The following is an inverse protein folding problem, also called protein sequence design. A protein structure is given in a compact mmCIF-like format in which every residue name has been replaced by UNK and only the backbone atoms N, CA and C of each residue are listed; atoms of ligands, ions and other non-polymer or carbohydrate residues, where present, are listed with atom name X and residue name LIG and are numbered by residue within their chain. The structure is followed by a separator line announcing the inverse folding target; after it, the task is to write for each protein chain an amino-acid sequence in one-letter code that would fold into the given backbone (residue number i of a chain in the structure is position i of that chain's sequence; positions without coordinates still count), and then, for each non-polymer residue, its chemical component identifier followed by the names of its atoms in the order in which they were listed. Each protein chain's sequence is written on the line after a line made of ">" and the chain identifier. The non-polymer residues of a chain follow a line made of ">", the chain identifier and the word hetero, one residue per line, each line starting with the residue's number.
data_IF_884244148656
#
_entry.id   IF_884244148656
#
_cell.length_a   1.000
_cell.length_b   1.000
_cell.length_c   1.000
_cell.angle_alpha   90.00
_cell.angle_beta   90.00
_cell.angle_gamma   90.00
#
_symmetry.space_group_name_H-M   'P 1'
#
loop_
_entity.id
_entity.type
_entity.pdbx_description
1 polymer ?
#
# COMPACT_ATOMS: atom_id res chain seq x y z
N UNK A 1 -2.37 5.58 8.82
CA UNK A 1 -0.68 4.53 9.29
C UNK A 1 0.06 4.56 7.82
N UNK A 2 1.62 5.01 8.13
CA UNK A 2 2.02 4.82 7.55
C UNK A 2 3.77 3.72 6.91
N UNK A 3 3.58 3.54 5.49
CA UNK A 3 4.54 2.44 5.57
C UNK A 3 5.51 2.82 3.98
N UNK A 4 6.95 2.60 3.99
CA UNK A 4 8.00 3.32 3.47
C UNK A 4 7.88 2.15 2.41
N UNK A 5 7.77 1.99 1.06
CA UNK A 5 8.48 0.96 0.43
C UNK A 5 9.13 1.29 -0.51
N UNK A 6 11.02 0.80 -0.13
CA UNK A 6 12.18 1.53 -0.87
C UNK A 6 11.76 3.07 -0.30
N UNK A 7 12.28 3.41 -1.68
CA UNK A 7 12.92 4.92 -1.14
C UNK A 7 12.32 6.16 -1.85
N UNK A 8 10.86 5.13 -2.83
CA UNK A 8 10.34 6.68 -3.50
C UNK A 8 8.53 6.31 -3.13
N UNK A 9 8.26 5.24 -2.79
CA UNK A 9 7.05 5.02 -2.25
C UNK A 9 6.59 4.96 -1.28
N UNK A 10 5.48 5.46 -0.63
CA UNK A 10 5.01 5.33 0.50
C UNK A 10 3.43 4.96 0.57
N UNK A 11 3.10 4.56 1.65
CA UNK A 11 1.58 3.57 1.58
C UNK A 11 0.88 4.33 3.05
N UNK A 12 0.17 5.23 2.56
CA UNK A 12 -0.81 5.88 3.93
C UNK A 12 -1.92 5.42 3.83
N UNK A 13 -2.34 4.38 5.10
CA UNK A 13 -3.61 3.65 5.27
C UNK A 13 -4.72 4.52 5.55
N UNK A 14 -6.16 4.65 5.28
CA UNK A 14 -6.76 5.23 6.07
C UNK A 14 -8.39 4.58 6.38
N UNK A 15 -8.30 5.26 7.59
CA UNK A 15 -9.42 4.32 8.50
C UNK A 15 -10.62 4.27 8.15
N UNK A 16 -11.39 5.94 7.92
CA UNK A 16 -12.61 6.51 8.17
C UNK A 16 -13.08 5.94 6.41
N UNK A 17 -12.47 5.23 5.35
CA UNK A 17 -12.84 4.88 4.38
C UNK A 17 -12.35 3.32 4.16
N UNK A 18 -12.04 2.18 4.96
CA UNK A 18 -11.74 1.05 5.54
C UNK A 18 -13.17 0.48 5.75
N UNK A 19 -13.40 -0.86 5.24
CA UNK A 19 -14.65 -1.48 5.77
C UNK A 19 -14.08 -3.09 6.12
N UNK A 20 -15.13 -3.55 6.82
CA UNK A 20 -14.95 -5.03 6.91
C UNK A 20 -14.27 -5.40 5.77
N UNK A 21 -12.70 -6.19 5.63
CA UNK A 21 -12.40 -7.27 4.74
C UNK A 21 -11.86 -5.96 3.56
N UNK A 22 -11.67 -4.47 3.85
CA UNK A 22 -11.35 -4.01 2.82
C UNK A 22 -10.13 -2.75 3.66
N UNK A 23 -8.91 -2.66 2.92
CA UNK A 23 -8.35 -1.90 3.47
C UNK A 23 -8.15 -0.48 2.40
N UNK A 24 -7.89 0.47 2.89
CA UNK A 24 -8.02 1.46 1.39
C UNK A 24 -6.61 2.22 2.05
N UNK A 25 -5.82 2.66 0.86
CA UNK A 25 -4.59 3.68 1.27
C UNK A 25 -4.48 4.39 0.54
N UNK A 26 -4.25 5.43 0.83
CA UNK A 26 -2.93 7.06 -0.53
C UNK A 26 -1.67 6.03 -0.36
N UNK A 27 -1.38 5.33 -1.84
CA UNK A 27 -0.07 5.41 -2.31
C UNK A 27 0.94 6.87 -3.15
N UNK A 28 1.67 6.98 -2.00
CA UNK A 28 2.42 8.31 -2.58
C UNK A 28 3.65 7.94 -3.71
N UNK A 29 3.97 8.29 -4.39
CA UNK A 29 5.24 8.10 -5.96
C UNK A 29 6.28 9.83 -5.81
N UNK A 30 6.99 9.81 -4.60
CA UNK A 30 7.82 10.50 -4.46
C UNK A 30 9.12 10.39 -5.57
N UNK A 31 10.02 11.38 -6.23
CA UNK A 31 10.37 11.09 -7.33
C UNK A 31 11.66 11.45 -6.35
N UNK A 32 11.66 12.48 -5.21
CA UNK A 32 13.05 13.34 -4.79
C UNK A 32 13.94 13.86 -5.74
N UNK A 33 13.25 14.94 -6.65
CA UNK A 33 14.06 15.60 -7.92
C UNK A 33 14.41 14.36 -8.97
N UNK A 34 13.97 13.12 -9.03
CA UNK A 34 14.25 12.26 -10.17
C UNK A 34 13.49 12.16 -11.45
N UNK A 35 13.08 13.32 -11.49
CA UNK A 35 11.83 13.09 -12.30
C UNK A 35 12.31 11.77 -13.56
N UNK A 36 13.38 11.95 -14.63
CA UNK A 36 13.73 11.03 -15.60
C UNK A 36 13.30 9.85 -15.04
N UNK A 37 13.12 9.17 -14.06
CA UNK A 37 12.53 8.05 -13.78
C UNK A 37 11.01 7.49 -13.98
N UNK A 38 10.05 9.28 -13.80
CA UNK A 38 8.61 8.73 -14.26
C UNK A 38 8.34 8.14 -15.48
N UNK A 39 8.81 8.51 -16.53
CA UNK A 39 8.39 8.02 -18.15
C UNK A 39 8.69 6.38 -17.85
N UNK A 40 9.29 5.78 -16.93
CA UNK A 40 9.74 4.30 -17.12
C UNK A 40 9.36 3.22 -15.70
N UNK A 41 7.93 4.89 -14.61
CA UNK A 41 7.06 3.98 -14.00
C UNK A 41 6.18 3.88 -14.38
N UNK A 42 5.49 3.63 -15.27
CA UNK A 42 4.07 4.03 -16.11
C UNK A 42 3.16 2.73 -15.20
N UNK A 43 1.71 2.99 -14.78
CA UNK A 43 0.83 1.94 -14.28
C UNK A 43 1.84 1.52 -12.81
N UNK A 44 2.69 2.17 -11.94
CA UNK A 44 3.43 1.65 -11.08
C UNK A 44 1.92 1.46 -10.01
N UNK A 45 1.29 1.97 -9.71
CA UNK A 45 0.15 2.36 -9.24
C UNK A 45 -0.94 0.89 -8.68
N UNK A 46 -0.67 0.29 -9.81
CA UNK A 46 -1.36 -1.02 -10.42
C UNK A 46 -0.57 -1.98 -9.95
N UNK A 47 0.93 -2.16 -9.30
CA UNK A 47 1.73 -2.72 -9.14
C UNK A 47 1.93 -2.90 -7.78
N UNK A 48 1.33 -2.30 -6.82
CA UNK A 48 1.83 -2.20 -5.48
C UNK A 48 0.86 -3.10 -4.79
N UNK A 49 1.66 -3.95 -3.98
CA UNK A 49 0.37 -5.08 -2.90
C UNK A 49 0.53 -4.99 -1.84
N UNK A 50 0.08 -5.57 -0.77
CA UNK A 50 0.28 -6.43 0.75
C UNK A 50 -0.20 -7.71 0.64
N UNK A 51 0.89 -7.88 1.75
CA UNK A 51 0.89 -9.55 1.60
C UNK A 51 0.11 -9.67 3.56
N UNK A 52 -0.07 -10.67 3.83
CA UNK A 52 -0.68 -10.83 5.00
C UNK A 52 -0.13 -12.46 5.22
N UNK A 53 0.96 -12.68 6.42
CA UNK A 53 1.35 -13.75 6.77
C UNK A 53 1.73 -14.90 5.07
N UNK A 54 1.99 -16.16 4.57
CA UNK A 54 2.04 -16.76 3.65
C UNK A 54 1.19 -16.60 2.73
N UNK A 55 0.14 -15.62 2.58
CA UNK A 55 -0.91 -16.11 1.54
C UNK A 55 -0.08 -15.37 0.38
N UNK A 56 -1.04 -15.52 -0.60
CA UNK A 56 -1.19 -14.33 -2.06
C UNK A 56 -1.15 -13.06 -1.47
N UNK A 57 -0.62 -12.60 -2.51
CA UNK A 57 -0.08 -10.63 -2.76
C UNK A 57 -2.10 -10.47 -3.04
N UNK A 58 -1.95 -9.16 -2.39
CA UNK A 58 -3.47 -8.66 -2.98
C UNK A 58 -2.91 -7.35 -3.45
N UNK A 59 -2.92 -7.23 -4.76
CA UNK A 59 -2.68 -6.15 -5.23
C UNK A 59 -3.78 -4.94 -4.96
N UNK A 60 -3.64 -3.80 -4.96
CA UNK A 60 -3.91 -2.33 -4.81
C UNK A 60 -4.97 -2.22 -6.05
N UNK A 61 -6.61 -1.99 -6.20
CA UNK A 61 -7.44 -1.59 -7.41
C UNK A 61 -7.63 -0.26 -7.13
N UNK A 62 -7.04 0.50 -7.99
CA UNK A 62 -6.80 1.87 -8.26
C UNK A 62 -8.96 2.37 -8.08
N UNK A 63 -8.67 3.42 -7.01
CA UNK A 63 -10.32 4.00 -6.96
C UNK A 63 -10.09 5.38 -7.37
N UNK A 64 -9.35 5.81 -6.84
CA UNK A 64 -9.12 7.29 -7.65
C UNK A 64 -7.60 7.85 -7.83
N UNK A 65 -7.59 8.19 -9.17
CA UNK A 65 -6.51 8.75 -9.85
C UNK A 65 -6.39 10.43 -9.31
N UNK A 66 -5.60 10.50 -7.80
CA UNK A 66 -5.49 12.16 -7.77
C UNK A 66 -3.97 12.74 -8.64
N UNK A 67 -4.65 13.69 -9.50
CA UNK A 67 -3.27 14.33 -10.23
C UNK A 67 -2.29 14.83 -8.78
N UNK A 68 -0.77 14.74 -9.82
CA UNK A 68 0.57 14.84 -9.40
C UNK A 68 0.34 16.63 -8.68
N UNK A 69 0.90 16.61 -7.56
CA UNK A 69 0.73 17.82 -6.39
C UNK A 69 2.34 18.05 -6.27
N UNK A 70 2.46 19.68 -7.26
CA UNK A 70 3.26 20.19 -7.55
C UNK A 70 4.16 20.85 -6.24
N UNK A 71 3.22 20.93 -5.04
CA UNK A 71 3.37 21.21 -3.73
C UNK A 71 4.70 19.90 -3.00
N UNK A 72 4.21 18.69 -3.64
CA UNK A 72 4.98 17.56 -2.58
C UNK A 72 5.97 16.97 -3.94
N UNK A 73 5.78 17.48 -4.84
CA UNK A 73 6.68 16.60 -6.26
C UNK A 73 5.90 15.58 -5.98
N UNK A 74 4.55 14.73 -6.06
CA UNK A 74 4.36 13.45 -5.83
C UNK A 74 3.67 13.12 -6.65
N UNK A 75 2.70 12.35 -7.16
CA UNK A 75 1.57 11.54 -7.53
C UNK A 75 1.21 10.52 -6.65
N UNK A 76 -0.48 10.31 -6.26
CA UNK A 76 -1.06 9.91 -5.45
C UNK A 76 -2.16 9.36 -6.22
N UNK A 77 -2.70 8.34 -5.42
CA UNK A 77 -3.54 7.26 -5.92
C UNK A 77 -3.97 6.96 -4.85
N UNK A 78 -5.76 6.69 -4.84
CA UNK A 78 -6.49 5.69 -3.54
C UNK A 78 -6.57 4.66 -3.80
N UNK A 79 -5.94 3.83 -3.15
CA UNK A 79 -5.81 1.84 -3.88
C UNK A 79 -6.97 1.24 -2.45
N UNK A 80 -7.40 0.26 -3.14
CA UNK A 80 -8.39 -0.68 -2.06
C UNK A 80 -7.62 -2.02 -2.21
N UNK A 81 -7.68 -2.91 -1.07
CA UNK A 81 -7.02 -3.98 -0.84
C UNK A 81 -8.39 -5.06 -0.56
N UNK A 82 -8.88 -5.61 -1.03
CA UNK A 82 -9.97 -6.43 -0.79
C UNK A 82 -9.42 -7.87 -0.37
N UNK A 83 -9.47 -8.24 1.12
CA UNK A 83 -8.64 -9.37 1.45
C UNK A 83 -9.81 -10.19 2.13
N UNK A 84 -9.61 -11.55 1.69
CA UNK A 84 -10.04 -13.25 2.31
C UNK A 84 -10.52 -12.79 3.39
N UNK A 85 -11.93 -13.28 3.59
CA UNK A 85 -12.03 -13.66 5.17
C UNK A 85 -10.65 -14.52 6.09
N UNK A 86 -10.15 -15.10 5.72
CA UNK A 86 -8.32 -15.81 5.87
C UNK A 86 -7.99 -15.05 6.19
N UNK A 87 -7.17 -14.21 5.58
CA UNK A 87 -7.04 -12.90 5.52
C UNK A 87 -6.73 -11.90 6.47
N UNK A 88 -8.15 -11.94 6.51
CA UNK A 88 -8.86 -10.79 7.80
C UNK A 88 -8.46 -11.51 9.42
N UNK A 89 -8.69 -13.03 9.07
CA UNK A 89 -8.56 -13.48 10.23
C UNK A 89 -6.67 -13.27 10.86
N UNK A 90 -5.65 -13.76 9.96
CA UNK A 90 -4.43 -14.00 10.17
C UNK A 90 -4.31 -12.34 10.75
N UNK A 91 -4.56 -11.12 9.87
CA UNK A 91 -3.81 -9.99 9.99
C UNK A 91 -4.60 -9.47 11.98
N UNK A 92 -5.98 -9.81 12.28
CA UNK A 92 -6.44 -9.79 13.45
C UNK A 92 -5.67 -10.46 14.26
N UNK A 93 -5.41 -11.89 14.14
CA UNK A 93 -4.13 -12.87 14.72
C UNK A 93 -2.67 -12.33 14.74
N UNK A 94 -2.51 -11.00 14.54
CA UNK A 94 -1.09 -10.79 14.52
C UNK A 94 -0.17 -11.10 13.49
N UNK A 95 -0.44 -11.99 12.46
CA UNK A 95 -0.01 -12.30 11.30
C UNK A 95 1.20 -11.32 10.43
N UNK A 96 2.40 -12.08 10.33
CA UNK A 96 3.00 -10.48 10.01
C UNK A 96 2.64 -10.00 8.65
N UNK A 97 2.94 -8.42 8.42
CA UNK A 97 2.32 -8.14 7.33
C UNK A 97 3.32 -7.57 6.27
N UNK A 98 3.47 -7.53 4.80
CA UNK A 98 4.17 -7.27 4.38
C UNK A 98 3.77 -6.18 3.15
N UNK A 99 4.14 -4.71 2.47
CA UNK A 99 3.83 -4.59 1.26
C UNK A 99 4.82 -4.17 0.41
N UNK A 100 4.29 -3.95 -0.83
CA UNK A 100 5.71 -4.03 -1.90
C UNK A 100 5.03 -3.51 -2.87
N UNK A 101 6.15 -2.81 -3.87
CA UNK A 101 5.69 -2.54 -5.27
C UNK A 101 6.37 -3.74 -6.53
N UNK A 102 5.88 -4.24 -7.38
CA UNK A 102 6.02 -5.24 -8.31
C UNK A 102 6.18 -5.02 -9.90
N UNK A 103 6.90 -3.77 -10.33
CA UNK A 103 6.88 -3.30 -11.22
C UNK A 103 8.57 -3.44 -11.90
N UNK A 104 8.79 -3.47 -12.96
CA UNK A 104 9.96 -3.71 -13.94
C UNK A 104 10.95 -2.87 -13.79
N UNK A 105 10.82 -1.66 -13.25
CA UNK A 105 11.43 -0.53 -12.99
C UNK A 105 11.69 -0.37 -12.03
N UNK A 106 10.96 -1.02 -10.48
CA UNK A 106 11.03 -0.38 -9.61
C UNK A 106 10.17 -2.01 -8.35
N UNK A 107 11.02 -2.45 -8.56
CA UNK A 107 10.49 -4.10 -7.54
C UNK A 107 11.04 -4.44 -6.46
N UNK A 108 10.40 -3.82 -5.01
CA UNK A 108 11.08 -3.26 -4.05
C UNK A 108 9.59 -4.11 -3.17
N UNK A 109 9.93 -4.46 -1.40
CA UNK A 109 9.33 -4.98 -0.75
C UNK A 109 9.94 -4.37 0.49
N UNK A 110 8.90 -3.89 1.34
CA UNK A 110 9.28 -3.85 2.89
C UNK A 110 9.57 -5.30 3.73
N UNK A 111 10.50 -4.86 4.81
CA UNK A 111 10.78 -5.91 5.30
C UNK A 111 9.05 -6.13 6.33
N UNK A 112 9.41 -6.86 7.01
CA UNK A 112 8.04 -7.40 8.48
C UNK A 112 7.32 -5.79 8.84
N UNK A 113 6.33 -5.62 8.28
CA UNK A 113 5.93 -4.38 8.84
C UNK A 113 5.68 -4.23 10.68
N UNK A 114 5.74 -3.49 11.23
CA UNK A 114 5.78 -3.63 12.40
C UNK A 114 4.38 -3.95 13.46
N UNK A 115 4.85 -4.96 13.82
CA UNK A 115 3.04 -5.62 14.69
C UNK A 115 2.19 -4.45 15.05
N UNK A 116 2.89 -2.95 15.54
CA UNK A 116 2.17 -2.27 16.02
C UNK A 116 1.15 -1.33 15.02
N UNK A 117 2.05 -1.18 13.66
CA UNK A 117 1.01 -0.88 12.62
C UNK A 117 -0.06 -1.96 12.15
N UNK A 118 0.34 -3.39 12.30
CA UNK A 118 -0.46 -4.29 12.07
C UNK A 118 -1.82 -4.61 12.64
N UNK A 119 -1.44 -4.37 13.70
CA UNK A 119 -2.33 -4.67 14.88
C UNK A 119 -3.65 -3.26 14.73
N UNK A 120 -3.26 -1.88 14.50
CA UNK A 120 -3.99 -0.99 14.28
C UNK A 120 -5.03 -1.36 12.94
N UNK A 121 -4.69 -1.82 11.90
CA UNK A 121 -4.93 -2.05 10.63
C UNK A 121 -6.04 -3.48 10.78
N UNK A 122 -5.57 -4.17 12.15
CA UNK A 122 -6.38 -5.11 12.25
C UNK A 122 -7.63 -4.73 13.13
N UNK A 123 -7.44 -3.43 13.97
CA UNK A 123 -8.72 -3.10 13.96
C UNK A 123 -9.77 -2.09 13.63
N UNK A 124 -9.30 -1.39 12.44
CA UNK A 124 -9.67 -1.11 11.16
C UNK A 124 -10.57 -1.75 10.95
N UNK A 125 -10.66 -3.33 10.48
CA UNK A 125 -11.26 -4.00 9.83
C UNK A 125 -12.00 -5.17 10.26
N UNK A 126 -12.06 -5.20 11.74
CA UNK A 126 -12.81 -5.62 12.84
C UNK A 126 -13.93 -4.86 13.71
N UNK A 127 -14.00 -3.87 12.91
CA UNK A 127 -15.12 -2.77 13.55
C UNK A 127 -16.66 -3.89 12.96
#
# INVERSE_FOLDING_TARGET
>A
MEINIGDLALLTFIDDLSEENQLKAIFSLDFNGKEKIIDKLEKIESKVWIQIGGNQRIFGDIILNNSFSDKDESYKWVLKFELSSLMTKELISGETLFAGVEHQSYNVRTQEIPLSISKLLAEIINK
#
